data_IF_332962095372
#
_entry.id   IF_332962095372
#
_cell.length_a   1.000
_cell.length_b   1.000
_cell.length_c   1.000
_cell.angle_alpha   90.00
_cell.angle_beta   90.00
_cell.angle_gamma   90.00
#
_symmetry.space_group_name_H-M   'P 1'
#
loop_
_entity.id
_entity.type
_entity.pdbx_description
1 polymer ?
#
# COMPACT_ATOMS: atom_id res chain seq x y z
N UNK A 1 -4.25 -4.42 12.46
CA UNK A 1 -3.84 -5.58 12.15
C UNK A 1 -3.32 -6.69 12.63
N UNK A 2 -1.94 -6.58 13.41
CA UNK A 2 -1.52 -7.78 13.99
C UNK A 2 -2.93 -7.99 15.23
N UNK A 3 -3.05 -7.37 16.09
CA UNK A 3 -4.30 -7.59 17.18
C UNK A 3 -5.80 -8.11 17.01
N UNK A 4 -6.07 -8.21 15.10
CA UNK A 4 -7.23 -8.69 14.78
C UNK A 4 -6.75 -10.19 14.32
N UNK A 5 -5.48 -10.19 13.82
CA UNK A 5 -5.35 -11.83 13.89
C UNK A 5 -5.23 -12.50 15.37
N UNK A 6 -4.38 -12.14 15.66
CA UNK A 6 -4.57 -12.85 17.15
C UNK A 6 -5.62 -13.35 18.05
N UNK A 7 -6.73 -11.99 18.11
CA UNK A 7 -8.06 -12.70 18.71
C UNK A 7 -8.83 -13.66 17.77
N UNK A 8 -8.25 -14.04 16.67
CA UNK A 8 -9.19 -14.95 15.94
C UNK A 8 -7.95 -16.60 16.78
N UNK A 9 -6.88 -16.48 16.05
CA UNK A 9 -5.91 -17.31 17.11
C UNK A 9 -6.58 -18.39 18.24
N UNK A 10 -6.63 -17.09 18.77
CA UNK A 10 -7.01 -17.33 20.79
C UNK A 10 -8.81 -17.72 21.17
N UNK A 11 -9.46 -17.91 19.84
CA UNK A 11 -11.01 -18.17 20.04
C UNK A 11 -10.88 -20.15 20.45
N UNK A 12 -9.66 -20.61 19.55
CA UNK A 12 -9.89 -22.22 18.78
C UNK A 12 -8.91 -22.78 19.49
N UNK A 13 -8.97 -23.14 21.03
CA UNK A 13 -7.51 -23.96 21.23
C UNK A 13 -7.93 -24.35 22.94
N UNK A 14 -7.89 -25.73 23.25
CA UNK A 14 -8.63 -26.19 24.48
C UNK A 14 -7.48 -25.81 25.80
N UNK A 15 -7.61 -25.45 26.53
CA UNK A 15 -6.59 -25.01 28.01
C UNK A 15 -6.35 -26.47 28.47
N UNK A 16 -4.83 -26.37 28.53
CA UNK A 16 -3.94 -27.63 29.28
C UNK A 16 -3.01 -26.70 30.60
N UNK A 17 -2.81 -27.42 31.32
CA UNK A 17 -2.74 -26.82 32.97
C UNK A 17 -1.11 -26.48 32.84
N UNK A 18 -0.26 -26.32 33.42
CA UNK A 18 0.98 -26.00 33.75
C UNK A 18 1.56 -27.02 34.56
N UNK A 19 3.07 -27.12 33.83
CA UNK A 19 4.24 -28.29 34.86
C UNK A 19 5.41 -27.24 34.96
N UNK A 20 5.85 -27.24 36.43
CA UNK A 20 6.53 -26.54 36.48
C UNK A 20 8.37 -27.24 35.82
N UNK A 21 9.20 -25.82 35.79
CA UNK A 21 10.80 -25.89 35.69
C UNK A 21 11.62 -25.54 36.64
N UNK A 22 12.14 -26.09 37.27
CA UNK A 22 13.58 -25.58 38.60
C UNK A 22 14.17 -24.46 38.07
N UNK A 23 14.75 -23.34 39.00
CA UNK A 23 15.89 -22.89 39.08
C UNK A 23 17.18 -23.27 39.46
N UNK A 24 17.82 -22.76 38.88
CA UNK A 24 19.83 -23.55 39.12
C UNK A 24 20.33 -21.80 39.29
N UNK A 25 21.16 -21.50 40.22
CA UNK A 25 22.09 -20.42 40.91
C UNK A 25 23.33 -20.35 40.65
N UNK A 26 23.58 -19.71 40.57
CA UNK A 26 25.13 -19.18 40.88
C UNK A 26 26.47 -18.66 39.65
N UNK A 27 27.41 -17.90 39.86
CA UNK A 27 27.56 -16.62 40.38
C UNK A 27 28.96 -16.29 39.82
N UNK A 28 29.07 -14.53 40.28
CA UNK A 28 30.10 -13.84 39.70
C UNK A 28 31.73 -13.96 40.18
N UNK A 29 32.20 -13.73 39.47
CA UNK A 29 33.46 -12.34 39.99
C UNK A 29 33.90 -11.70 38.34
N UNK A 30 34.23 -10.26 38.92
CA UNK A 30 34.24 -9.42 39.32
C UNK A 30 34.53 -8.16 39.02
N UNK A 31 34.87 -6.88 39.68
CA UNK A 31 35.08 -6.14 39.10
C UNK A 31 37.02 -5.37 39.58
N UNK A 32 37.42 -4.25 39.13
CA UNK A 32 37.50 -2.86 39.79
C UNK A 32 37.58 -1.67 39.34
N UNK A 33 37.33 -0.11 39.43
CA UNK A 33 37.57 0.82 39.70
C UNK A 33 37.98 1.06 38.10
N UNK A 34 38.43 2.70 38.26
CA UNK A 34 37.60 4.46 38.40
C UNK A 34 37.77 5.29 37.92
N UNK A 35 36.76 5.91 37.77
CA UNK A 35 36.03 6.97 38.96
C UNK A 35 35.06 7.66 38.83
N UNK A 36 34.98 8.79 39.29
CA UNK A 36 33.85 9.86 39.56
C UNK A 36 34.62 11.74 39.41
N UNK A 37 33.91 12.62 38.53
CA UNK A 37 33.97 14.27 38.97
C UNK A 37 32.79 14.96 38.51
N UNK A 38 32.09 15.94 38.94
CA UNK A 38 30.90 16.80 38.74
C UNK A 38 31.67 18.41 38.29
N UNK A 39 30.52 19.40 38.29
CA UNK A 39 30.76 20.19 36.51
C UNK A 39 31.49 21.96 37.07
N UNK A 40 31.73 22.32 36.62
CA UNK A 40 32.09 23.78 36.57
C UNK A 40 30.50 24.66 36.55
N UNK A 41 30.11 25.94 37.02
CA UNK A 41 28.83 26.82 37.03
C UNK A 41 29.44 27.93 36.41
N UNK A 42 28.58 28.70 35.68
CA UNK A 42 28.22 29.97 35.81
C UNK A 42 28.90 31.22 34.71
N UNK A 43 28.33 32.16 34.56
CA UNK A 43 29.03 33.38 34.20
C UNK A 43 27.93 34.29 33.25
N UNK A 44 27.57 34.85 33.77
CA UNK A 44 26.15 35.88 32.74
C UNK A 44 27.01 36.93 32.07
N UNK A 45 26.56 36.85 30.95
CA UNK A 45 26.24 38.39 30.71
C UNK A 45 25.23 38.79 29.64
N UNK A 46 24.27 39.19 29.86
CA UNK A 46 23.07 39.23 29.08
C UNK A 46 23.24 40.64 28.01
N UNK A 47 23.53 40.85 26.97
CA UNK A 47 22.27 41.86 26.35
C UNK A 47 21.52 41.63 24.94
N UNK A 48 20.56 41.67 24.74
CA UNK A 48 19.41 42.63 24.19
C UNK A 48 19.51 42.22 22.74
N UNK A 49 18.50 42.65 22.12
CA UNK A 49 17.36 42.33 21.07
C UNK A 49 17.93 43.88 20.58
N UNK A 50 18.14 44.61 19.11
CA UNK A 50 17.55 45.35 18.79
C UNK A 50 17.38 44.87 17.00
N UNK A 51 16.08 45.18 16.64
CA UNK A 51 15.90 44.71 14.49
C UNK A 51 16.62 45.97 13.94
N UNK A 52 17.02 45.21 12.96
CA UNK A 52 17.01 46.23 11.46
C UNK A 52 16.51 45.32 10.31
N UNK A 53 15.73 45.50 9.31
CA UNK A 53 15.23 46.98 9.18
C UNK A 53 14.04 46.83 8.51
N UNK A 54 13.63 48.00 8.27
CA UNK A 54 12.02 48.35 7.41
C UNK A 54 12.73 47.70 5.73
N UNK A 55 11.14 46.81 5.46
CA UNK A 55 10.66 46.58 4.32
C UNK A 55 9.87 47.50 3.56
N UNK A 56 10.73 48.37 2.58
CA UNK A 56 9.84 49.61 2.25
C UNK A 56 8.14 48.79 1.23
N UNK A 57 7.46 50.23 1.56
CA UNK A 57 6.53 49.89 0.39
C UNK A 57 6.29 49.56 -0.89
N UNK A 58 5.74 49.13 -1.23
CA UNK A 58 6.01 48.74 -2.82
C UNK A 58 5.66 50.09 -3.40
N UNK A 59 5.92 50.04 -4.41
CA UNK A 59 5.62 51.52 -5.43
C UNK A 59 4.70 50.81 -6.27
N UNK A 60 3.32 51.43 -5.67
CA UNK A 60 2.30 51.43 -6.76
C UNK A 60 2.31 51.71 -8.32
N UNK A 61 0.97 50.38 -8.65
CA UNK A 61 0.51 50.23 -9.69
C UNK A 61 1.30 50.92 -11.17
N UNK A 62 1.01 49.95 -12.01
CA UNK A 62 1.20 50.68 -13.70
C UNK A 62 0.51 49.80 -14.47
N UNK A 63 -0.76 50.27 -14.84
CA UNK A 63 -1.75 49.29 -15.92
C UNK A 63 -1.14 49.51 -17.24
N UNK A 64 -1.38 48.49 -17.96
CA UNK A 64 -1.01 48.57 -19.30
C UNK A 64 -2.03 47.38 -19.91
N UNK A 65 -2.96 47.65 -20.87
CA UNK A 65 -3.97 46.79 -21.78
C UNK A 65 -3.64 45.31 -22.15
N UNK A 66 -4.39 44.13 -22.35
CA UNK A 66 -3.75 42.98 -22.41
C UNK A 66 -3.19 42.88 -23.70
N UNK A 67 -2.51 41.72 -24.06
CA UNK A 67 -1.76 41.84 -24.87
C UNK A 67 -2.46 40.28 -25.70
N UNK A 68 -3.18 40.58 -26.98
CA UNK A 68 -3.79 39.30 -27.43
C UNK A 68 -2.95 37.87 -27.94
N UNK A 69 -3.37 36.98 -27.53
CA UNK A 69 -2.92 35.64 -27.49
C UNK A 69 -3.42 35.23 -28.49
N UNK A 70 -2.13 35.02 -30.04
CA UNK A 70 -2.72 34.21 -31.45
C UNK A 70 -2.96 32.68 -31.07
N UNK A 71 -4.32 32.66 -32.08
CA UNK A 71 -4.86 31.63 -31.34
C UNK A 71 -4.55 30.69 -32.65
N UNK A 72 -4.52 29.26 -31.58
CA UNK A 72 -3.72 28.28 -32.44
C UNK A 72 -4.41 26.86 -32.45
N UNK A 73 -4.97 26.68 -33.68
CA UNK A 73 -5.64 25.52 -34.37
C UNK A 73 -6.05 24.35 -33.00
N UNK A 74 -6.96 24.13 -33.29
CA UNK A 74 -7.27 22.97 -32.37
C UNK A 74 -7.26 21.66 -33.10
N UNK A 75 -6.26 20.69 -32.92
CA UNK A 75 -6.10 19.10 -33.06
C UNK A 75 -7.67 18.55 -32.76
N UNK A 76 -7.77 17.53 -33.54
CA UNK A 76 -9.28 17.12 -33.01
C UNK A 76 -8.97 16.20 -31.57
N UNK A 77 -9.89 16.69 -31.12
CA UNK A 77 -10.15 15.93 -29.71
C UNK A 77 -10.74 14.66 -29.97
N UNK A 78 -9.73 13.46 -30.18
CA UNK A 78 -10.04 12.77 -29.75
C UNK A 78 -11.49 12.06 -28.41
N UNK A 79 -13.03 11.50 -28.92
CA UNK A 79 -14.03 11.42 -27.71
C UNK A 79 -13.36 10.53 -26.68
N UNK A 80 -13.12 11.33 -25.42
CA UNK A 80 -13.13 10.25 -24.06
C UNK A 80 -13.79 9.49 -24.16
N UNK A 81 -14.03 8.41 -24.26
CA UNK A 81 -14.76 7.59 -23.82
C UNK A 81 -14.90 7.37 -21.97
N UNK A 82 -14.77 8.46 -21.02
CA UNK A 82 -14.60 8.28 -19.98
C UNK A 82 -15.75 7.69 -19.49
N UNK A 83 -15.99 6.49 -19.59
CA UNK A 83 -17.29 5.76 -18.75
C UNK A 83 -15.96 4.36 -18.05
N UNK A 84 -16.97 4.02 -17.20
CA UNK A 84 -15.86 2.58 -16.46
C UNK A 84 -14.96 1.91 -17.32
N UNK A 85 -15.39 1.54 -18.19
CA UNK A 85 -15.07 0.69 -19.56
C UNK A 85 -13.79 1.36 -20.17
N UNK A 86 -12.98 2.42 -19.55
CA UNK A 86 -12.03 3.08 -20.02
C UNK A 86 -10.78 2.54 -19.01
N UNK A 87 -11.69 2.68 -17.67
CA UNK A 87 -10.60 2.31 -16.61
C UNK A 87 -10.53 0.37 -16.61
N UNK A 88 -11.23 -0.11 -16.77
CA UNK A 88 -11.12 -1.60 -16.53
C UNK A 88 -10.22 -2.04 -17.74
N UNK A 89 -10.60 -1.37 -18.60
CA UNK A 89 -9.42 -2.02 -19.66
C UNK A 89 -7.91 -1.45 -19.42
N UNK A 90 -8.09 -0.10 -19.17
CA UNK A 90 -6.55 0.21 -18.77
C UNK A 90 -6.23 -0.59 -17.22
N UNK A 91 -6.78 -1.18 -16.46
CA UNK A 91 -6.58 -2.45 -15.73
C UNK A 91 -6.18 -3.60 -16.13
N UNK A 92 -7.11 -4.09 -17.25
CA UNK A 92 -6.75 -5.18 -18.13
C UNK A 92 -5.11 -4.85 -18.45
N UNK A 93 -5.12 -3.89 -19.38
CA UNK A 93 -3.68 -3.66 -20.22
C UNK A 93 -2.55 -3.69 -18.89
N UNK A 94 -2.81 -2.67 -17.88
CA UNK A 94 -1.04 -3.14 -16.83
C UNK A 94 -1.32 -4.54 -16.25
N UNK A 95 -2.56 -5.57 -16.54
CA UNK A 95 -2.48 -6.58 -15.69
C UNK A 95 -2.08 -7.55 -16.87
N UNK A 96 -1.66 -7.80 -18.36
CA UNK A 96 -1.87 -8.48 -19.31
C UNK A 96 -0.81 -9.55 -18.96
N UNK A 97 0.38 -8.99 -18.78
CA UNK A 97 1.45 -10.33 -18.16
C UNK A 97 1.56 -10.78 -17.43
N UNK A 98 0.75 -10.17 -16.44
CA UNK A 98 0.66 -11.63 -15.02
C UNK A 98 -0.92 -12.32 -15.46
N UNK A 99 -1.61 -11.94 -16.14
CA UNK A 99 -3.00 -12.58 -16.95
C UNK A 99 -2.47 -13.77 -17.48
N UNK A 100 -0.94 -13.46 -18.52
CA UNK A 100 -1.05 -13.83 -19.75
C UNK A 100 -0.21 -15.69 -18.92
N UNK A 101 0.57 -15.15 -17.93
CA UNK A 101 0.91 -16.44 -17.20
C UNK A 101 0.55 -17.05 -16.45
N UNK A 102 -0.91 -16.79 -15.64
CA UNK A 102 -1.57 -17.46 -14.87
C UNK A 102 -2.53 -17.93 -15.02
N UNK A 103 -2.99 -17.72 -16.20
CA UNK A 103 -3.95 -18.06 -17.34
C UNK A 103 -3.42 -19.19 -18.25
N UNK A 104 -2.24 -18.85 -19.06
CA UNK A 104 -1.56 -20.24 -19.54
C UNK A 104 -1.85 -21.37 -18.58
N UNK A 105 -0.67 -21.45 -17.52
CA UNK A 105 -0.04 -22.16 -16.26
C UNK A 105 -1.67 -22.91 -15.52
N UNK A 106 -2.43 -22.14 -15.39
CA UNK A 106 -3.94 -22.52 -15.17
C UNK A 106 -4.86 -23.42 -16.01
N UNK A 107 -5.10 -23.38 -16.86
CA UNK A 107 -5.55 -23.54 -18.01
C UNK A 107 -4.67 -24.80 -18.98
N UNK A 108 -3.99 -25.09 -18.31
CA UNK A 108 -3.01 -25.91 -19.04
C UNK A 108 -2.97 -27.01 -17.80
N UNK A 109 -3.18 -26.77 -16.83
CA UNK A 109 -3.69 -27.54 -15.49
C UNK A 109 -4.90 -28.26 -15.31
N UNK A 110 -6.07 -27.70 -15.76
CA UNK A 110 -7.07 -27.54 -15.79
C UNK A 110 -7.80 -28.49 -16.41
N UNK A 111 -7.18 -28.47 -17.74
CA UNK A 111 -7.52 -29.19 -19.09
C UNK A 111 -7.36 -31.17 -18.83
N UNK A 112 -8.08 -31.32 -19.17
CA UNK A 112 -8.52 -32.99 -18.47
C UNK A 112 -7.53 -33.66 -17.65
N UNK A 113 -7.41 -33.08 -16.70
CA UNK A 113 -7.36 -33.62 -15.76
C UNK A 113 -7.99 -34.11 -14.79
N UNK A 114 -7.99 -35.27 -13.47
CA UNK A 114 -8.83 -35.67 -12.71
C UNK A 114 -8.47 -34.85 -11.31
N UNK A 115 -9.63 -34.53 -10.29
CA UNK A 115 -9.23 -33.40 -9.30
C UNK A 115 -8.33 -34.55 -8.26
N UNK A 116 -7.20 -34.58 -8.33
CA UNK A 116 -6.35 -35.64 -7.31
C UNK A 116 -5.60 -34.52 -6.68
N UNK A 117 -4.86 -35.35 -5.35
CA UNK A 117 -4.09 -34.04 -4.85
C UNK A 117 -2.44 -33.62 -5.51
N UNK A 118 -2.34 -34.53 -6.56
CA UNK A 118 -1.09 -33.83 -7.44
C UNK A 118 -1.70 -32.82 -8.15
N UNK A 119 -3.05 -32.12 -8.70
CA UNK A 119 -3.57 -31.27 -9.56
C UNK A 119 -3.52 -30.33 -7.90
N UNK A 120 -3.61 -30.55 -7.06
CA UNK A 120 -4.07 -29.76 -5.36
C UNK A 120 -2.41 -28.59 -5.65
N UNK A 121 -1.06 -29.90 -5.84
CA UNK A 121 0.27 -29.63 -5.38
C UNK A 121 0.90 -28.33 -6.29
N UNK A 122 0.50 -28.62 -7.69
CA UNK A 122 0.91 -27.87 -8.75
C UNK A 122 -0.29 -26.67 -8.70
N UNK A 123 -1.62 -27.06 -8.36
CA UNK A 123 -1.90 -25.53 -7.85
C UNK A 123 -1.26 -24.71 -6.90
N UNK A 124 -0.61 -24.96 -6.04
CA UNK A 124 -0.44 -24.55 -5.06
C UNK A 124 1.09 -23.49 -5.11
N UNK A 125 1.75 -24.69 -6.31
CA UNK A 125 3.08 -23.98 -7.17
C UNK A 125 2.72 -22.88 -7.67
N UNK A 126 1.92 -23.11 -8.45
CA UNK A 126 1.54 -22.06 -9.50
C UNK A 126 0.98 -20.64 -8.79
N UNK A 127 0.44 -20.72 -7.92
CA UNK A 127 -0.05 -19.75 -6.69
C UNK A 127 0.73 -19.29 -5.49
N UNK A 128 2.37 -19.90 -5.30
CA UNK A 128 3.26 -19.65 -4.76
C UNK A 128 4.62 -18.75 -5.34
N UNK A 129 4.69 -19.24 -6.74
CA UNK A 129 5.54 -18.90 -8.14
C UNK A 129 5.11 -17.29 -8.78
N UNK A 130 3.10 -16.93 -7.95
CA UNK A 130 2.96 -15.78 -8.60
C UNK A 130 2.51 -14.79 -7.78
N UNK A 131 3.51 -14.58 -6.81
CA UNK A 131 3.34 -13.74 -5.44
C UNK A 131 1.95 -13.62 -4.78
N UNK A 132 1.26 -14.45 -4.87
CA UNK A 132 0.21 -14.78 -3.84
C UNK A 132 0.51 -15.19 -2.20
N UNK A 133 1.85 -15.64 -1.96
CA UNK A 133 2.23 -15.86 -0.88
C UNK A 133 1.36 -16.82 0.38
N UNK A 134 2.19 -17.48 0.65
CA UNK A 134 1.95 -18.84 1.79
C UNK A 134 0.36 -18.71 2.46
N UNK A 135 -0.09 -17.87 3.16
CA UNK A 135 -1.38 -17.40 3.68
C UNK A 135 -2.60 -17.50 2.76
N UNK A 136 -2.19 -16.66 2.04
CA UNK A 136 -3.19 -16.74 0.83
C UNK A 136 -3.49 -18.26 0.32
N UNK A 137 -2.36 -18.71 -0.24
CA UNK A 137 -2.67 -20.00 -1.06
C UNK A 137 -2.82 -20.88 -0.02
N UNK A 138 -2.60 -20.94 1.18
CA UNK A 138 -3.27 -22.21 1.86
C UNK A 138 -5.11 -21.85 2.46
N UNK A 139 -5.29 -20.77 2.36
CA UNK A 139 -6.69 -20.16 2.54
C UNK A 139 -7.45 -20.77 1.22
N UNK A 140 -7.01 -20.39 -0.39
CA UNK A 140 -7.46 -20.68 -1.57
C UNK A 140 -7.23 -22.58 -1.42
N UNK A 141 -6.45 -22.93 -1.67
CA UNK A 141 -6.39 -24.57 -1.77
C UNK A 141 -7.52 -24.78 -0.51
N UNK A 142 -7.44 -24.59 0.79
CA UNK A 142 -8.68 -25.37 1.87
C UNK A 142 -9.60 -25.15 1.44
N UNK A 143 -10.32 -24.14 0.78
CA UNK A 143 -11.46 -23.53 0.74
C UNK A 143 -12.26 -24.27 -0.81
N UNK A 144 -11.28 -24.23 -1.38
CA UNK A 144 -11.57 -24.60 -3.27
C UNK A 144 -11.62 -26.27 -2.53
N UNK A 145 -10.51 -26.78 -1.90
CA UNK A 145 -10.83 -28.61 -1.65
C UNK A 145 -12.45 -28.91 -0.61
N UNK A 146 -12.90 -27.41 0.16
CA UNK A 146 -13.93 -27.85 1.09
C UNK A 146 -15.14 -27.73 -0.26
N UNK A 147 -14.81 -26.68 -1.18
CA UNK A 147 -16.06 -26.77 -2.26
C UNK A 147 -16.18 -28.01 -3.34
N UNK A 148 -14.84 -28.89 -3.72
CA UNK A 148 -14.87 -29.61 -4.37
C UNK A 148 -15.81 -31.01 -4.05
N UNK A 149 -15.73 -30.96 -2.59
CA UNK A 149 -16.39 -32.18 -1.82
C UNK A 149 -17.30 -32.08 -1.19
N UNK A 150 -18.01 -30.75 -1.06
CA UNK A 150 -19.39 -30.08 -0.65
C UNK A 150 -20.60 -30.27 -1.93
N UNK A 151 -19.62 -29.91 -3.05
CA UNK A 151 -20.72 -29.61 -4.75
C UNK A 151 -20.00 -31.15 -5.72
N UNK A 152 -19.63 -31.99 -5.18
CA UNK A 152 -19.46 -33.27 -6.06
C UNK A 152 -18.81 -32.53 -7.67
N UNK A 153 -17.87 -31.87 -7.31
CA UNK A 153 -17.13 -30.90 -8.80
C UNK A 153 -16.22 -32.28 -9.03
N UNK A 154 -16.20 -32.64 -10.13
CA UNK A 154 -15.44 -33.57 -10.72
C UNK A 154 -14.29 -33.22 -12.21
N UNK A 155 -14.98 -31.99 -12.60
CA UNK A 155 -14.29 -31.51 -13.42
C UNK A 155 -13.12 -30.43 -13.15
N UNK A 156 -11.99 -30.37 -13.64
CA UNK A 156 -11.01 -29.35 -12.90
C UNK A 156 -11.42 -27.78 -13.51
N UNK A 157 -11.60 -27.58 -14.63
CA UNK A 157 -12.52 -26.65 -15.55
C UNK A 157 -13.24 -25.82 -14.53
N UNK A 158 -13.91 -26.34 -13.70
CA UNK A 158 -14.79 -25.81 -12.73
C UNK A 158 -13.92 -24.94 -11.53
N UNK A 159 -12.66 -25.51 -11.37
CA UNK A 159 -11.72 -25.37 -10.40
C UNK A 159 -10.95 -23.59 -10.45
N UNK A 160 -11.09 -23.25 -11.95
CA UNK A 160 -10.92 -22.02 -12.38
C UNK A 160 -12.35 -20.89 -12.04
N UNK A 161 -13.38 -21.26 -11.73
CA UNK A 161 -14.38 -20.47 -11.60
C UNK A 161 -14.61 -20.34 -10.25
N UNK A 162 -13.67 -21.64 -9.26
CA UNK A 162 -14.05 -21.74 -7.89
C UNK A 162 -12.73 -20.36 -7.32
N UNK A 163 -11.73 -21.07 -8.04
CA UNK A 163 -10.27 -19.76 -7.72
C UNK A 163 -10.53 -18.39 -7.83
N UNK A 164 -11.63 -17.98 -8.96
CA UNK A 164 -12.19 -16.90 -9.27
C UNK A 164 -12.58 -16.54 -7.98
N UNK A 165 -13.81 -17.17 -7.33
CA UNK A 165 -14.67 -16.53 -6.18
C UNK A 165 -14.58 -16.62 -5.42
N UNK A 166 -13.18 -17.42 -5.04
CA UNK A 166 -12.50 -17.35 -3.11
C UNK A 166 -11.43 -16.41 -2.98
N UNK A 167 -10.53 -15.66 -4.21
CA UNK A 167 -9.80 -14.69 -4.53
C UNK A 167 -10.91 -13.46 -4.18
N UNK A 168 -12.18 -13.47 -4.56
CA UNK A 168 -12.95 -12.23 -4.54
C UNK A 168 -13.49 -12.55 -3.03
N UNK A 169 -14.15 -13.57 -2.27
CA UNK A 169 -14.15 -13.78 -0.98
C UNK A 169 -12.68 -13.23 0.05
N UNK A 170 -11.86 -13.29 -0.64
CA UNK A 170 -10.86 -12.45 0.06
C UNK A 170 -10.46 -11.58 0.49
N UNK A 171 -10.88 -10.64 -0.69
CA UNK A 171 -10.68 -9.20 -1.45
C UNK A 171 -11.38 -8.33 -0.84
N UNK A 172 -12.76 -9.00 -1.37
CA UNK A 172 -13.71 -7.73 -0.68
C UNK A 172 -13.88 -7.30 0.51
N UNK A 173 -13.80 -8.06 1.89
CA UNK A 173 -13.19 -7.65 2.73
C UNK A 173 -12.46 -6.46 3.41
N UNK A 174 -11.48 -6.01 2.37
CA UNK A 174 -10.62 -5.55 2.75
C UNK A 174 -10.52 -4.22 1.49
N UNK A 175 -11.67 -4.07 0.39
CA UNK A 175 -12.07 -3.30 0.12
C UNK A 175 -12.49 -2.13 0.82
N UNK A 176 -12.10 -0.93 0.96
CA UNK A 176 -12.07 0.83 1.63
C UNK A 176 -11.33 1.71 0.70
N UNK A 177 -12.71 2.16 -0.09
CA UNK A 177 -12.34 3.58 -1.10
C UNK A 177 -12.31 4.85 -0.36
N UNK A 178 -11.47 5.46 -0.84
CA UNK A 178 -10.90 7.25 -0.22
C UNK A 178 -12.10 7.66 -0.54
N UNK A 179 -12.74 8.04 0.83
CA UNK A 179 -13.66 9.14 0.67
C UNK A 179 -13.47 10.51 1.56
N UNK A 180 -12.91 11.40 1.08
CA UNK A 180 -12.67 12.48 1.19
C UNK A 180 -13.97 13.24 1.73
N UNK A 181 -14.37 12.82 3.21
CA UNK A 181 -15.12 13.51 3.92
C UNK A 181 -14.41 14.11 5.56
N UNK A 182 -15.29 14.93 5.98
CA UNK A 182 -15.09 15.51 7.28
C UNK A 182 -14.41 16.81 7.22
N UNK A 183 -12.65 16.66 7.47
CA UNK A 183 -11.95 18.28 8.15
C UNK A 183 -12.03 18.67 6.48
N UNK A 184 -11.77 20.22 6.60
CA UNK A 184 -10.84 20.24 5.52
C UNK A 184 -10.02 21.53 5.89
N UNK A 185 -9.06 21.51 5.49
CA UNK A 185 -8.28 20.36 4.34
C UNK A 185 -8.57 18.87 5.13
N UNK A 186 -8.67 18.41 4.56
CA UNK A 186 -8.43 16.57 4.34
C UNK A 186 -6.91 16.52 3.96
N UNK A 187 -6.75 16.21 5.21
CA UNK A 187 -4.80 16.09 5.09
C UNK A 187 -4.24 14.55 4.38
N UNK A 188 -3.78 14.00 3.94
CA UNK A 188 -3.29 12.82 2.55
C UNK A 188 -1.33 13.07 3.19
N UNK A 189 -1.21 12.05 4.26
CA UNK A 189 0.31 12.05 4.26
C UNK A 189 0.87 10.51 3.38
N UNK A 190 1.78 10.52 2.52
CA UNK A 190 1.87 9.54 1.74
C UNK A 190 3.32 8.93 2.17
N UNK A 191 3.73 7.38 2.42
CA UNK A 191 4.65 7.16 3.29
C UNK A 191 5.38 5.90 2.29
N UNK A 192 6.25 5.47 2.63
CA UNK A 192 6.49 4.33 2.11
C UNK A 192 8.28 4.37 1.84
N UNK A 193 9.23 3.10 0.92
CA UNK A 193 10.47 3.02 0.93
C UNK A 193 10.68 3.83 -0.19
N UNK A 194 11.89 4.41 -0.60
CA UNK A 194 12.61 4.93 -1.87
C UNK A 194 12.14 3.92 -3.17
N UNK A 195 12.17 4.50 -4.43
CA UNK A 195 11.46 3.47 -5.26
C UNK A 195 9.71 3.48 -5.66
N UNK A 196 9.56 3.39 -4.44
CA UNK A 196 7.82 2.89 -4.23
C UNK A 196 6.74 3.97 -5.11
N UNK A 197 7.49 4.63 -5.87
CA UNK A 197 6.61 5.65 -6.63
C UNK A 197 5.78 7.20 -5.56
N UNK A 198 6.22 7.33 -4.80
CA UNK A 198 5.23 7.89 -3.49
C UNK A 198 4.99 9.37 -4.21
N UNK A 199 5.96 10.09 -5.10
CA UNK A 199 5.88 11.42 -5.66
C UNK A 199 5.13 11.33 -7.21
N UNK A 200 5.43 9.90 -7.52
CA UNK A 200 4.07 9.80 -8.76
C UNK A 200 2.90 9.42 -8.44
N UNK A 201 2.59 8.88 -7.27
CA UNK A 201 1.22 8.75 -7.01
C UNK A 201 0.72 9.75 -6.29
N UNK A 202 1.11 10.55 -5.49
CA UNK A 202 0.94 12.08 -5.39
C UNK A 202 0.00 12.86 -6.21
N UNK A 203 1.40 13.34 -7.66
CA UNK A 203 0.84 13.84 -9.19
C UNK A 203 -0.21 12.97 -9.55
N UNK A 204 -0.81 11.64 -9.44
CA UNK A 204 -1.59 11.26 -9.51
C UNK A 204 -2.87 11.78 -8.95
N UNK A 205 -2.99 11.58 -7.56
CA UNK A 205 -3.87 11.83 -6.98
C UNK A 205 -4.27 13.31 -7.36
N UNK A 206 -3.00 13.95 -7.26
CA UNK A 206 -3.62 15.72 -7.21
C UNK A 206 -4.45 15.84 -8.74
N UNK A 207 -3.98 15.05 -9.40
CA UNK A 207 -4.74 15.32 -11.16
C UNK A 207 -6.25 14.69 -11.09
N UNK A 208 -6.43 13.60 -9.94
CA UNK A 208 -7.42 12.97 -9.91
C UNK A 208 -8.45 14.15 -9.33
N UNK A 209 -8.01 14.66 -8.44
CA UNK A 209 -8.93 15.90 -7.05
C UNK A 209 -9.41 17.15 -8.55
N UNK A 210 -8.13 17.82 -8.64
CA UNK A 210 -7.97 18.46 -9.74
C UNK A 210 -9.11 18.34 -10.95
N UNK A 211 -9.23 16.91 -11.34
CA UNK A 211 -10.32 16.52 -12.44
C UNK A 211 -11.57 16.55 -11.82
N UNK A 212 -11.90 16.26 -10.42
CA UNK A 212 -13.11 16.38 -8.91
C UNK A 212 -13.05 17.84 -9.44
N UNK A 213 -12.70 18.84 -9.35
CA UNK A 213 -12.69 19.98 -9.20
C UNK A 213 -12.25 20.91 -7.75
N UNK A 214 -11.65 19.73 -7.07
CA UNK A 214 -11.07 20.47 -5.78
C UNK A 214 -10.03 21.48 -5.94
N UNK A 215 -9.98 22.07 -4.49
CA UNK A 215 -8.36 22.70 -4.44
C UNK A 215 -7.53 21.38 -3.70
N UNK A 216 -6.14 21.47 -4.27
CA UNK A 216 -5.13 20.77 -3.84
C UNK A 216 -4.17 21.55 -3.79
N UNK A 217 -3.33 21.15 -2.28
CA UNK A 217 -2.14 21.90 -1.74
C UNK A 217 -1.45 20.72 -1.83
N UNK A 218 -0.05 20.95 -2.22
CA UNK A 218 1.06 19.93 -2.11
C UNK A 218 1.96 20.61 -1.40
N UNK A 219 2.73 19.80 -0.34
CA UNK A 219 4.00 19.76 0.86
C UNK A 219 4.47 18.78 0.80
N UNK A 220 5.96 19.75 0.09
CA UNK A 220 7.00 18.81 -0.11
C UNK A 220 8.20 18.22 0.80
N UNK A 221 7.72 17.01 1.42
CA UNK A 221 7.99 16.71 2.81
C UNK A 221 9.04 15.79 2.74
N UNK A 222 9.39 15.33 1.14
CA UNK A 222 10.91 14.46 1.39
C UNK A 222 11.82 15.16 1.34
N UNK A 223 12.18 15.48 2.23
CA UNK A 223 13.43 16.69 2.38
C UNK A 223 14.63 16.02 2.25
N UNK A 224 14.86 14.72 2.26
CA UNK A 224 16.12 14.02 2.44
C UNK A 224 16.65 13.69 1.06
N UNK A 225 15.48 13.83 -0.27
CA UNK A 225 16.52 13.55 -1.91
C UNK A 225 15.89 14.69 -2.52
N UNK A 226 17.43 15.54 -2.91
CA UNK A 226 17.21 17.02 -3.65
C UNK A 226 16.53 16.78 -4.71
N UNK A 227 16.55 15.68 -5.50
CA UNK A 227 15.78 15.34 -6.89
C UNK A 227 14.06 15.21 -6.35
N UNK A 228 13.68 15.48 -5.04
CA UNK A 228 12.24 14.96 -4.99
C UNK A 228 11.35 16.27 -4.77
N UNK A 229 12.39 17.53 -4.96
CA UNK A 229 11.16 18.99 -4.80
C UNK A 229 11.46 19.89 -6.03
N UNK A 230 12.04 18.93 -7.02
CA UNK A 230 11.60 19.70 -9.06
C UNK A 230 10.63 18.70 -9.86
#
# INVERSE_FOLDING_TARGET
MFEFLKKIIKKDSPEKKPVAKKEVTKKVPASPKQKAAKPPKTSDKKKTVKPLQSIKAPPKVAEKKPVVLPEKEEAPKEEKKSGFFGFADKIKKGLTKTREKLTSELTSLFTGKKIDEALFEELETILLTSDVGISATTFLLDSIRVSVKKNNIENADEIKGLLKEKLTELLTPIENPLILKGANPYVIMVVGVNGAGKTTTIGKLTKIFLDENKSVLIAAGDTFRAAATE
#
